data_IF_251982864625
#
_entry.id   IF_251982864625
#
_cell.length_a   1.000
_cell.length_b   1.000
_cell.length_c   1.000
_cell.angle_alpha   90.00
_cell.angle_beta   90.00
_cell.angle_gamma   90.00
#
_symmetry.space_group_name_H-M   'P 1'
#
loop_
_entity.id
_entity.type
_entity.pdbx_description
1 polymer ?
#
# COMPACT_ATOMS: atom_id res chain seq x y z
N UNK A 1 12.09 17.49 -2.26
CA UNK A 1 11.52 16.71 -3.70
C UNK A 1 10.03 16.82 -4.14
N UNK A 2 9.30 16.65 -4.78
CA UNK A 2 7.89 15.45 -4.95
C UNK A 2 8.12 14.10 -5.14
N UNK A 3 7.18 13.71 -4.77
CA UNK A 3 7.12 12.15 -4.66
C UNK A 3 6.82 12.29 -6.62
N UNK A 4 7.30 10.82 -6.99
CA UNK A 4 7.39 10.50 -8.35
C UNK A 4 5.53 9.68 -8.35
N UNK A 5 5.11 9.61 -9.54
CA UNK A 5 3.73 9.38 -9.33
C UNK A 5 4.04 7.63 -9.14
N UNK A 6 3.43 6.78 -8.31
CA UNK A 6 3.01 5.21 -8.25
C UNK A 6 2.69 4.74 -9.21
N UNK A 7 3.38 3.38 -9.55
CA UNK A 7 3.75 2.65 -10.42
C UNK A 7 2.99 1.13 -10.06
N UNK A 8 2.35 0.49 -10.70
CA UNK A 8 1.66 -0.43 -10.72
C UNK A 8 2.66 -1.56 -11.25
N UNK A 9 3.65 -2.48 -10.11
CA UNK A 9 4.76 -3.36 -10.61
C UNK A 9 3.98 -4.85 -10.78
N UNK A 10 2.98 -5.25 -10.07
CA UNK A 10 2.00 -6.32 -10.26
C UNK A 10 0.66 -6.26 -9.59
N UNK A 11 -0.33 -7.00 -10.14
CA UNK A 11 -1.19 -7.23 -9.35
C UNK A 11 -1.90 -8.34 -9.60
N UNK A 12 -2.78 -9.35 -8.68
CA UNK A 12 -3.05 -10.59 -9.00
C UNK A 12 -4.01 -11.28 -7.74
N UNK A 13 -4.71 -12.18 -8.18
CA UNK A 13 -5.23 -13.06 -7.40
C UNK A 13 -4.99 -14.14 -7.80
N UNK A 14 -5.61 -15.27 -6.70
CA UNK A 14 -5.29 -16.42 -6.68
C UNK A 14 -6.90 -17.33 -5.75
N UNK A 15 -7.60 -17.69 -6.32
CA UNK A 15 -8.96 -18.80 -6.05
C UNK A 15 -8.87 -20.10 -5.97
N UNK A 16 -7.58 -20.79 -6.25
CA UNK A 16 -7.26 -22.12 -5.78
C UNK A 16 -7.14 -22.33 -4.95
N UNK A 17 -7.60 -23.43 -4.06
CA UNK A 17 -7.41 -23.72 -2.20
C UNK A 17 -6.17 -24.18 -2.26
N UNK A 18 -5.11 -23.29 -2.27
CA UNK A 18 -3.68 -23.49 -2.09
C UNK A 18 -3.76 -24.48 -0.44
N UNK A 19 -3.05 -25.87 -0.69
CA UNK A 19 -2.56 -26.46 0.66
C UNK A 19 -1.30 -26.46 1.00
N UNK A 20 -0.64 -25.24 0.07
CA UNK A 20 0.80 -25.12 0.28
C UNK A 20 0.95 -23.78 0.97
N UNK A 21 1.44 -23.47 2.07
CA UNK A 21 1.65 -22.44 3.16
C UNK A 21 2.31 -21.16 2.44
N UNK A 22 2.93 -21.35 1.08
CA UNK A 22 3.47 -20.02 0.13
C UNK A 22 2.79 -19.99 -1.09
N UNK A 23 2.31 -19.14 -1.87
CA UNK A 23 2.10 -18.51 -3.11
C UNK A 23 3.10 -17.66 -3.39
N UNK A 24 3.95 -17.30 -4.76
CA UNK A 24 3.89 -16.33 -5.17
C UNK A 24 3.32 -15.36 -6.37
N UNK A 25 4.06 -14.30 -6.98
CA UNK A 25 3.88 -13.26 -7.29
C UNK A 25 4.06 -13.61 -9.07
N UNK A 26 3.57 -12.62 -9.89
CA UNK A 26 4.72 -12.55 -10.63
C UNK A 26 6.13 -11.49 -10.79
N UNK A 27 7.01 -11.69 -11.59
CA UNK A 27 8.44 -11.30 -11.43
C UNK A 27 7.96 -9.78 -11.48
N UNK A 28 8.59 -8.80 -10.51
CA UNK A 28 8.82 -7.29 -10.40
C UNK A 28 10.55 -7.04 -10.44
N UNK A 29 10.55 -5.91 -10.82
CA UNK A 29 12.33 -5.39 -10.83
C UNK A 29 11.98 -3.66 -10.01
N UNK A 30 11.61 -3.57 -8.43
CA UNK A 30 11.80 -2.29 -7.93
C UNK A 30 12.70 -1.97 -8.15
N UNK A 31 12.74 -0.06 -8.19
CA UNK A 31 13.69 0.78 -8.71
C UNK A 31 14.32 0.65 -6.81
N UNK A 32 16.08 0.91 -7.13
CA UNK A 32 16.74 1.47 -5.66
C UNK A 32 16.04 2.34 -5.28
N UNK A 33 16.29 2.33 -4.03
CA UNK A 33 15.54 3.57 -3.06
C UNK A 33 14.44 3.70 -3.19
N UNK A 34 13.25 2.97 -4.05
CA UNK A 34 11.65 3.58 -4.18
C UNK A 34 11.00 2.64 -3.05
N UNK A 35 10.18 3.14 -2.28
CA UNK A 35 8.97 2.24 -1.45
C UNK A 35 8.41 1.69 -2.45
N UNK A 36 8.28 0.52 -2.08
CA UNK A 36 7.55 -0.72 -2.74
C UNK A 36 6.46 -1.09 -1.30
N UNK A 37 5.08 -0.92 -1.52
CA UNK A 37 3.65 -1.40 -0.66
C UNK A 37 4.02 -2.67 -1.43
N UNK A 38 3.37 -3.43 -0.57
CA UNK A 38 2.38 -5.02 -1.04
C UNK A 38 1.20 -5.23 -0.14
N UNK A 39 0.20 -4.58 -0.89
CA UNK A 39 -1.13 -4.90 -0.16
C UNK A 39 -1.82 -6.59 -0.60
N UNK A 40 -1.58 -7.01 0.75
CA UNK A 40 -2.74 -8.45 0.35
C UNK A 40 -3.91 -8.80 1.42
N UNK A 41 -4.72 -9.03 0.45
CA UNK A 41 -6.27 -9.48 1.03
C UNK A 41 -5.98 -10.91 0.94
N UNK A 42 -6.71 -11.52 1.98
CA UNK A 42 -6.65 -13.41 2.18
C UNK A 42 -7.74 -13.15 2.86
N UNK A 43 -8.13 -14.89 2.25
CA UNK A 43 -9.63 -15.08 3.48
C UNK A 43 -9.05 -16.67 3.29
N UNK A 44 -9.44 -16.90 4.80
CA UNK A 44 -9.15 -18.96 5.09
C UNK A 44 -10.85 -19.70 4.99
N UNK A 45 -10.26 -20.94 4.46
CA UNK A 45 -11.10 -21.88 4.19
C UNK A 45 -12.18 -22.17 5.56
N UNK A 46 -11.55 -22.58 6.57
CA UNK A 46 -12.58 -23.20 7.90
C UNK A 46 -12.87 -21.78 8.49
N UNK A 47 -12.92 -20.52 8.75
CA UNK A 47 -13.23 -19.06 9.93
C UNK A 47 -11.98 -19.58 10.63
N UNK A 48 -10.99 -19.46 10.66
CA UNK A 48 -9.48 -19.95 10.79
C UNK A 48 -9.13 -18.24 10.80
N UNK A 49 -7.77 -17.95 11.71
CA UNK A 49 -7.16 -16.73 11.85
C UNK A 49 -6.22 -16.82 10.36
N UNK A 50 -6.76 -16.09 9.56
CA UNK A 50 -5.66 -16.25 8.30
C UNK A 50 -4.67 -15.20 9.28
N UNK A 51 -3.36 -15.94 8.34
CA UNK A 51 -1.87 -14.86 8.95
C UNK A 51 -1.23 -14.73 8.07
N UNK A 52 -0.49 -14.15 6.69
CA UNK A 52 0.34 -13.90 6.36
C UNK A 52 1.67 -13.94 6.84
N UNK A 53 2.42 -14.83 7.61
CA UNK A 53 3.23 -14.70 8.13
C UNK A 53 4.42 -14.00 7.42
N UNK A 54 4.87 -13.79 6.14
CA UNK A 54 5.99 -13.24 5.53
C UNK A 54 5.42 -12.50 4.65
N UNK A 55 6.53 -12.01 3.82
CA UNK A 55 6.48 -11.73 2.62
C UNK A 55 7.93 -11.80 2.18
N UNK A 56 8.65 -12.45 0.95
CA UNK A 56 9.87 -12.17 0.83
C UNK A 56 10.22 -12.20 -0.67
N UNK A 57 11.32 -11.98 -1.10
CA UNK A 57 11.66 -11.98 -2.64
C UNK A 57 12.75 -10.34 -2.88
N UNK A 58 13.09 -10.11 -4.13
CA UNK A 58 13.91 -9.25 -4.34
C UNK A 58 14.95 -8.71 -4.01
N UNK A 59 15.92 -9.48 -3.06
CA UNK A 59 16.33 -8.78 -1.93
C UNK A 59 16.19 -8.31 -0.66
N UNK A 60 15.26 -7.64 -0.85
CA UNK A 60 14.43 -6.61 0.48
C UNK A 60 13.92 -7.41 1.38
N UNK A 61 14.10 -6.93 2.57
CA UNK A 61 13.91 -6.76 4.00
C UNK A 61 12.21 -6.40 3.78
N UNK A 62 11.65 -7.29 4.06
CA UNK A 62 9.89 -7.03 4.05
C UNK A 62 9.03 -6.73 5.84
N UNK A 63 8.67 -5.70 6.02
CA UNK A 63 7.82 -5.51 7.15
C UNK A 63 6.42 -4.87 7.29
N UNK A 64 5.43 -6.15 8.14
CA UNK A 64 4.46 -5.67 7.73
C UNK A 64 4.13 -3.65 8.37
N UNK A 65 3.56 -3.62 7.64
CA UNK A 65 3.15 -1.66 8.27
C UNK A 65 2.01 -1.90 8.78
N UNK A 66 0.92 -2.17 7.99
CA UNK A 66 -0.55 -2.26 8.89
C UNK A 66 -2.09 -3.20 8.54
N UNK A 67 -2.50 -3.56 9.20
CA UNK A 67 -3.60 -4.30 8.76
C UNK A 67 -4.94 -4.45 9.44
N UNK A 68 -5.82 -4.68 7.82
CA UNK A 68 -7.52 -4.33 9.18
C UNK A 68 -7.92 -5.94 8.53
N UNK A 69 -8.86 -6.57 9.81
CA UNK A 69 -9.79 -7.66 9.85
C UNK A 69 -11.22 -7.42 10.17
N UNK A 70 -11.93 -8.90 9.60
CA UNK A 70 -13.37 -8.81 10.30
C UNK A 70 -13.33 -9.83 10.56
N UNK A 71 -14.80 -10.69 11.22
CA UNK A 71 -14.85 -11.61 11.36
C UNK A 71 -15.21 -12.47 10.06
N UNK A 72 -14.45 -13.59 10.28
CA UNK A 72 -14.97 -14.82 8.94
C UNK A 72 -13.13 -15.15 8.11
N UNK A 73 -12.01 -14.58 9.05
CA UNK A 73 -10.89 -15.09 8.50
C UNK A 73 -10.47 -14.27 7.20
N UNK A 74 -11.57 -12.96 7.27
CA UNK A 74 -10.73 -12.34 5.98
C UNK A 74 -9.98 -11.10 6.71
N UNK A 75 -8.47 -10.63 6.14
CA UNK A 75 -7.85 -9.58 6.50
C UNK A 75 -6.82 -9.16 5.33
N UNK A 76 -6.81 -7.47 5.59
CA UNK A 76 -6.11 -7.05 4.41
C UNK A 76 -4.70 -6.48 5.64
N UNK A 77 -3.85 -6.64 4.51
CA UNK A 77 -2.62 -6.34 5.05
C UNK A 77 -1.69 -5.16 4.14
N UNK A 78 -1.13 -4.33 5.19
CA UNK A 78 0.74 -3.76 3.93
C UNK A 78 1.82 -3.49 4.43
N UNK A 79 2.29 -4.73 3.38
CA UNK A 79 3.75 -4.77 3.57
C UNK A 79 4.57 -3.61 2.80
N UNK A 80 5.76 -3.29 3.53
CA UNK A 80 6.56 -2.29 3.07
C UNK A 80 7.93 -2.65 2.70
N UNK A 81 8.98 -2.31 1.99
CA UNK A 81 10.09 -2.69 1.66
C UNK A 81 11.13 -1.17 1.28
N UNK A 82 12.23 -0.74 1.38
CA UNK A 82 12.51 -0.36 0.41
C UNK A 82 14.44 -0.49 0.46
N UNK A 83 15.10 -0.26 -0.28
CA UNK A 83 16.40 -0.70 -0.55
C UNK A 83 16.95 -0.30 -1.36
N UNK A 84 18.50 0.04 -1.34
CA UNK A 84 19.44 0.40 -2.52
C UNK A 84 19.81 -0.33 -3.98
N UNK A 85 19.44 -1.51 -3.66
CA UNK A 85 19.89 -2.89 -4.62
C UNK A 85 18.86 -3.83 -4.80
N UNK A 86 17.84 -3.64 -4.69
CA UNK A 86 16.81 -4.66 -5.05
C UNK A 86 17.48 -5.63 -6.38
N UNK A 87 16.98 -6.74 -6.75
CA UNK A 87 16.95 -7.94 -7.32
C UNK A 87 15.69 -7.99 -8.18
N UNK A 88 15.43 -8.19 -9.32
CA UNK A 88 14.34 -9.06 -10.23
C UNK A 88 14.39 -10.36 -9.61
N UNK A 89 12.73 -10.62 -9.77
CA UNK A 89 11.86 -11.45 -9.19
C UNK A 89 10.83 -11.65 -8.69
N UNK A 90 10.15 -12.88 -8.53
CA UNK A 90 8.68 -12.33 -7.74
C UNK A 90 8.43 -12.58 -6.22
N UNK A 91 7.67 -12.40 -5.83
CA UNK A 91 7.58 -12.28 -4.10
C UNK A 91 6.60 -13.32 -3.63
N UNK A 92 7.44 -13.96 -3.09
CA UNK A 92 6.38 -15.04 -2.01
C UNK A 92 6.51 -14.27 -0.81
N UNK A 93 5.11 -14.99 -0.94
CA UNK A 93 4.11 -14.79 0.62
C UNK A 93 3.38 -16.28 0.86
N UNK A 94 3.99 -16.27 2.46
CA UNK A 94 4.09 -17.09 3.28
C UNK A 94 2.83 -17.08 4.05
N UNK A 95 1.45 -17.93 4.73
CA UNK A 95 0.47 -17.91 5.28
C UNK A 95 0.39 -19.02 6.37
N UNK A 96 0.04 -19.00 7.43
CA UNK A 96 -0.02 -20.02 8.99
C UNK A 96 -1.19 -20.75 8.40
N UNK A 97 -2.13 -21.04 7.70
CA UNK A 97 -2.57 -21.77 7.38
C UNK A 97 -3.30 -21.59 5.92
N UNK A 98 -4.40 -22.58 5.82
CA UNK A 98 -4.73 -22.67 3.94
C UNK A 98 -5.58 -21.41 3.90
N UNK A 99 -5.65 -20.67 2.76
CA UNK A 99 -6.45 -19.80 2.07
C UNK A 99 -7.07 -20.53 1.27
N UNK A 100 -8.12 -19.57 1.07
CA UNK A 100 -9.48 -20.38 0.54
C UNK A 100 -9.11 -19.10 -0.70
N UNK A 101 -8.76 -18.16 -1.19
CA UNK A 101 -8.85 -16.88 -1.74
C UNK A 101 -7.64 -16.24 -1.13
N UNK A 102 -6.85 -15.66 -2.47
CA UNK A 102 -5.55 -14.50 -1.72
C UNK A 102 -5.77 -13.74 -2.96
N UNK A 103 -5.50 -12.44 -2.45
CA UNK A 103 -5.19 -11.30 -3.68
C UNK A 103 -4.07 -10.00 -3.66
N UNK A 104 -3.21 -9.64 -4.69
CA UNK A 104 -2.37 -8.74 -3.84
C UNK A 104 -2.38 -7.86 -5.47
N UNK A 105 -1.98 -6.54 -4.81
CA UNK A 105 -1.25 -5.32 -5.25
C UNK A 105 0.19 -5.14 -4.95
N UNK A 106 1.17 -4.79 -5.92
CA UNK A 106 1.98 -4.07 -5.58
C UNK A 106 2.50 -3.24 -6.21
N UNK A 107 2.96 -1.83 -5.57
CA UNK A 107 3.20 -0.69 -6.30
C UNK A 107 4.43 -0.01 -5.68
N UNK A 108 4.93 1.05 -6.52
CA UNK A 108 6.51 1.56 -6.56
C UNK A 108 5.91 2.80 -6.21
N UNK A 109 6.73 3.42 -5.08
CA UNK A 109 6.52 4.86 -5.04
C UNK A 109 8.02 5.50 -5.04
N UNK A 110 8.47 6.69 -5.78
CA UNK A 110 9.99 7.26 -5.73
C UNK A 110 9.84 8.70 -4.89
N UNK A 111 10.90 9.13 -4.71
CA UNK A 111 11.35 10.46 -4.03
C UNK A 111 10.76 10.40 -2.89
N UNK A 112 9.89 9.12 -2.34
CA UNK A 112 9.78 9.25 -0.85
C UNK A 112 11.19 9.30 0.03
N UNK A 113 10.62 9.64 1.15
CA UNK A 113 11.52 9.92 2.45
C UNK A 113 12.35 8.49 2.70
N UNK A 114 13.77 8.63 2.29
CA UNK A 114 14.38 7.61 2.66
C UNK A 114 15.20 6.99 4.09
N UNK A 115 14.72 7.85 5.04
CA UNK A 115 15.17 7.74 6.42
C UNK A 115 14.54 6.79 7.20
N UNK A 116 14.96 6.21 8.46
CA UNK A 116 14.28 4.65 8.68
C UNK A 116 15.06 3.23 8.04
N UNK A 117 14.40 2.23 8.52
CA UNK A 117 14.60 0.88 7.82
C UNK A 117 13.58 0.48 6.81
N UNK A 118 13.30 -0.06 5.88
CA UNK A 118 12.84 -0.51 5.29
C UNK A 118 11.55 0.42 4.63
N UNK A 119 11.65 1.53 4.34
CA UNK A 119 11.29 2.59 4.05
C UNK A 119 10.00 3.61 5.25
N UNK A 120 10.39 2.85 6.42
CA UNK A 120 9.88 3.42 7.79
C UNK A 120 9.36 4.89 7.54
N UNK A 121 10.73 5.60 7.08
CA UNK A 121 10.77 6.74 7.19
C UNK A 121 9.71 7.58 6.01
N UNK A 122 9.17 6.80 5.06
CA UNK A 122 8.40 7.14 4.03
C UNK A 122 6.53 7.42 4.86
N UNK A 123 6.60 7.08 6.05
CA UNK A 123 4.93 6.76 6.68
C UNK A 123 5.42 7.95 7.58
N UNK A 124 4.15 9.09 7.09
CA UNK A 124 3.75 9.99 7.82
C UNK A 124 2.37 9.53 9.39
N UNK A 125 1.77 8.44 8.65
CA UNK A 125 0.49 8.12 9.43
C UNK A 125 -0.51 7.02 8.78
N UNK A 126 -1.01 6.14 9.32
CA UNK A 126 -2.32 5.30 8.27
C UNK A 126 -2.97 5.33 9.06
N UNK A 127 -4.37 5.07 8.19
CA UNK A 127 -5.70 4.48 8.64
C UNK A 127 -6.15 3.60 8.42
N UNK A 128 -6.75 3.06 9.33
CA UNK A 128 -7.40 1.31 8.82
C UNK A 128 -8.90 1.44 8.84
N UNK A 129 -10.02 0.97 8.17
CA UNK A 129 -11.14 0.86 8.40
C UNK A 129 -11.71 -0.78 8.03
N UNK A 130 -12.08 -0.81 8.76
CA UNK A 130 -13.42 -2.46 8.05
C UNK A 130 -14.98 -1.84 8.13
N UNK A 131 -15.67 -2.52 7.30
CA UNK A 131 -16.87 -1.77 7.19
C UNK A 131 -17.87 -3.06 7.92
N UNK A 132 -19.24 -2.99 8.32
CA UNK A 132 -20.08 -4.16 8.43
C UNK A 132 -20.70 -4.63 6.97
N UNK A 133 -21.35 -6.00 7.19
CA UNK A 133 -21.42 -6.64 6.00
C UNK A 133 -22.40 -5.81 4.77
N UNK A 134 -23.02 -4.92 4.60
CA UNK A 134 -23.97 -4.22 4.33
C UNK A 134 -23.62 -2.65 3.54
N UNK A 135 -22.23 -2.35 4.06
CA UNK A 135 -22.23 -0.96 3.64
C UNK A 135 -21.60 -0.47 2.17
N UNK A 136 -22.70 0.16 1.69
CA UNK A 136 -22.55 0.63 0.00
C UNK A 136 -21.00 1.44 -0.60
N UNK A 137 -20.40 2.36 0.91
CA UNK A 137 -18.57 2.92 0.77
C UNK A 137 -18.13 2.57 1.88
N UNK A 138 -16.71 3.08 1.82
CA UNK A 138 -15.68 2.88 3.21
C UNK A 138 -14.80 4.23 2.85
N UNK A 139 -14.62 4.57 3.83
CA UNK A 139 -14.21 5.85 3.89
C UNK A 139 -13.07 5.44 5.22
N UNK A 140 -11.54 5.89 4.78
CA UNK A 140 -10.61 5.95 6.05
C UNK A 140 -10.23 7.77 6.32
N UNK A 141 -10.67 8.02 7.57
CA UNK A 141 -10.23 9.29 8.05
C UNK A 141 -8.65 9.40 8.36
N UNK A 142 -8.16 9.95 8.24
CA UNK A 142 -6.99 10.54 8.27
C UNK A 142 -6.64 11.92 8.36
N UNK A 143 -5.47 12.06 9.58
CA UNK A 143 -5.39 13.84 10.04
C UNK A 143 -4.84 14.40 8.63
N UNK A 144 -5.27 15.83 8.67
CA UNK A 144 -4.68 16.85 7.35
C UNK A 144 -3.08 16.45 7.26
N UNK A 145 -2.83 16.15 5.87
CA UNK A 145 -2.17 15.59 4.74
C UNK A 145 -0.78 17.02 5.11
N UNK A 146 0.72 17.19 5.36
CA UNK A 146 1.65 17.64 4.97
C UNK A 146 1.56 17.98 3.16
N UNK A 147 2.09 19.13 3.48
CA UNK A 147 2.50 19.35 1.84
C UNK A 147 3.25 18.17 1.30
N UNK A 148 3.14 18.33 -0.37
CA UNK A 148 3.95 17.25 -1.40
C UNK A 148 3.77 15.98 -0.23
N UNK A 149 3.66 15.70 0.74
CA UNK A 149 2.55 13.95 0.30
C UNK A 149 1.80 13.77 -0.03
N UNK A 150 1.99 12.17 -0.15
CA UNK A 150 0.47 11.65 -0.94
C UNK A 150 -0.18 10.41 -0.21
N UNK A 151 -1.27 10.42 -0.89
CA UNK A 151 -2.13 9.61 0.33
C UNK A 151 -2.43 8.07 -0.83
N UNK A 152 -1.99 7.23 -0.14
CA UNK A 152 -2.17 5.68 -0.97
C UNK A 152 -3.12 4.84 -0.19
N UNK A 153 -4.51 4.50 -1.08
CA UNK A 153 -5.41 3.91 -0.28
C UNK A 153 -5.17 2.57 -1.39
N UNK A 154 -5.29 1.34 -0.07
CA UNK A 154 -5.69 0.33 -0.96
C UNK A 154 -7.38 -0.35 -0.61
N UNK A 155 -8.25 -0.37 -1.15
CA UNK A 155 -9.57 -0.97 -0.96
C UNK A 155 -10.17 -2.50 -1.26
N UNK A 156 -10.71 -3.70 -0.88
CA UNK A 156 -11.03 -4.75 -1.01
C UNK A 156 -12.67 -4.65 -0.89
N UNK A 157 -13.57 -5.22 -1.77
CA UNK A 157 -14.68 -5.39 -1.29
C UNK A 157 -15.01 -6.98 -1.89
N UNK A 158 -15.48 -7.51 -0.56
CA UNK A 158 -15.71 -9.02 -0.49
C UNK A 158 -16.58 -9.66 -1.19
N UNK A 159 -17.80 -8.97 -1.60
CA UNK A 159 -19.15 -9.32 -2.52
C UNK A 159 -18.57 -9.01 -4.35
N UNK A 160 -17.79 -8.78 -4.34
CA UNK A 160 -17.33 -8.39 -5.75
C UNK A 160 -18.01 -7.53 -6.42
N UNK A 161 -18.39 -5.99 -6.02
CA UNK A 161 -19.58 -5.10 -6.54
C UNK A 161 -18.30 -4.42 -7.44
N UNK A 162 -19.28 -3.26 -8.44
CA UNK A 162 -17.62 -2.58 -8.42
C UNK A 162 -18.01 -1.10 -7.55
N UNK A 163 -16.73 -1.05 -7.14
CA UNK A 163 -15.56 -0.20 -6.24
C UNK A 163 -15.31 1.10 -7.21
N UNK A 164 -15.19 2.07 -6.92
CA UNK A 164 -14.71 3.03 -7.56
C UNK A 164 -13.89 4.24 -6.45
N UNK A 165 -13.08 4.98 -7.07
CA UNK A 165 -12.10 5.83 -5.91
C UNK A 165 -13.08 7.10 -5.83
N UNK A 166 -12.56 7.84 -5.15
CA UNK A 166 -13.21 9.03 -4.45
C UNK A 166 -12.46 10.13 -5.87
N UNK A 167 -13.60 11.00 -5.80
CA UNK A 167 -12.96 12.17 -6.33
C UNK A 167 -11.50 12.57 -6.54
N UNK A 168 -10.77 12.99 -7.06
CA UNK A 168 -9.60 13.80 -6.62
C UNK A 168 -8.47 12.43 -6.73
N UNK A 169 -9.29 11.16 -6.48
CA UNK A 169 -7.95 9.94 -6.56
C UNK A 169 -8.02 9.13 -7.99
N UNK A 170 -7.04 8.74 -8.33
CA UNK A 170 -6.29 8.16 -9.35
C UNK A 170 -6.41 7.06 -8.84
N UNK A 171 -7.47 5.68 -10.07
CA UNK A 171 -6.92 4.34 -9.64
C UNK A 171 -5.58 3.85 -9.92
N UNK A 172 -4.77 2.92 -9.52
CA UNK A 172 -3.61 2.41 -9.66
C UNK A 172 -3.40 1.14 -10.44
N UNK A 173 -4.40 0.48 -9.52
CA UNK A 173 -3.91 -0.90 -9.98
C UNK A 173 -5.80 -1.35 -9.53
N UNK A 174 -6.34 -2.75 -10.52
CA UNK A 174 -7.83 -3.22 -10.58
C UNK A 174 -7.46 -4.61 -10.72
N UNK A 175 -7.56 -5.25 -9.61
CA UNK A 175 -8.41 -6.58 -9.56
C UNK A 175 -9.80 -7.29 -9.45
N UNK A 176 -10.27 -7.71 -10.72
CA UNK A 176 -11.66 -8.01 -10.69
C UNK A 176 -11.79 -9.55 -10.60
N UNK A 177 -13.19 -10.04 -10.89
CA UNK A 177 -13.18 -11.40 -11.93
C UNK A 177 -13.74 -12.81 -10.06
N UNK A 178 -12.84 -12.12 -9.12
CA UNK A 178 -13.14 -12.59 -7.78
C UNK A 178 -14.25 -11.41 -6.91
N UNK A 179 -13.11 -11.16 -6.01
CA UNK A 179 -13.50 -9.91 -5.73
C UNK A 179 -13.38 -9.05 -6.34
N UNK A 180 -13.76 -7.63 -5.61
CA UNK A 180 -13.09 -6.16 -6.02
C UNK A 180 -12.27 -5.85 -5.38
N UNK A 181 -10.93 -5.37 -5.70
CA UNK A 181 -9.95 -4.75 -5.00
C UNK A 181 -9.27 -3.58 -6.15
N UNK A 182 -8.86 -2.83 -5.03
CA UNK A 182 -7.85 -1.61 -6.36
C UNK A 182 -6.56 -0.64 -5.26
N UNK A 183 -6.08 -0.53 -5.63
CA UNK A 183 -5.03 0.77 -5.30
C UNK A 183 -5.20 1.51 -5.69
N UNK A 184 -5.86 3.05 -4.81
CA UNK A 184 -5.59 4.77 -5.83
C UNK A 184 -4.44 5.32 -4.85
N UNK A 185 -4.12 6.31 -5.10
CA UNK A 185 -3.62 7.59 -5.16
C UNK A 185 -4.04 8.75 -5.35
N UNK A 186 -3.30 10.12 -4.72
CA UNK A 186 -3.61 10.86 -4.56
C UNK A 186 -2.19 11.71 -4.28
N UNK A 187 -1.86 12.08 -5.39
CA UNK A 187 -0.68 12.78 -5.33
C UNK A 187 -0.65 14.63 -5.20
N UNK A 188 -1.05 14.79 -3.84
CA UNK A 188 -1.93 16.44 -3.68
C UNK A 188 -0.95 17.45 -4.06
N UNK A 189 -0.75 17.62 -5.22
CA UNK A 189 -0.28 19.11 -5.64
C UNK A 189 -0.97 20.39 -5.05
N UNK A 190 -2.13 19.95 -5.16
CA UNK A 190 -3.56 20.75 -4.80
C UNK A 190 -3.29 22.22 -3.76
N UNK A 191 -2.57 21.96 -2.88
CA UNK A 191 -2.34 23.13 -1.51
C UNK A 191 -3.26 22.70 -0.67
N UNK A 192 -4.10 21.78 -0.83
CA UNK A 192 -5.44 21.87 0.29
C UNK A 192 -5.33 20.37 1.03
N UNK A 193 -4.88 20.17 2.21
CA UNK A 193 -4.81 18.83 3.03
C UNK A 193 -5.67 17.74 2.77
N UNK A 194 -5.51 16.50 2.63
CA UNK A 194 -6.65 15.56 2.69
C UNK A 194 -6.76 15.01 4.05
N UNK A 195 -8.38 14.64 4.26
CA UNK A 195 -8.61 13.95 5.40
C UNK A 195 -9.57 13.03 5.41
N UNK A 196 -9.90 12.40 4.08
CA UNK A 196 -10.16 11.30 3.71
C UNK A 196 -9.62 10.57 2.84
N UNK A 197 -10.05 9.17 2.60
CA UNK A 197 -8.95 8.36 1.28
C UNK A 197 -10.38 7.14 1.54
N UNK A 198 -11.38 7.35 0.61
CA UNK A 198 -12.49 6.73 0.28
C UNK A 198 -12.53 5.71 -0.76
N UNK A 199 -13.75 5.16 -0.70
CA UNK A 199 -14.47 4.45 -2.06
C UNK A 199 -15.80 4.07 -1.85
N UNK A 200 -16.34 4.22 -2.96
CA UNK A 200 -18.26 3.78 -3.17
C UNK A 200 -18.17 2.65 -4.07
N UNK A 201 -19.25 1.45 -4.10
CA UNK A 201 -19.65 0.33 -4.51
C UNK A 201 -20.82 0.83 -4.86
N UNK A 202 -21.42 -0.35 -6.18
CA UNK A 202 -22.73 -0.29 -7.18
C UNK A 202 -23.62 -0.84 -5.92
N UNK A 203 -23.31 -1.45 -5.00
CA UNK A 203 -23.88 -2.66 -3.90
C UNK A 203 -23.04 -2.42 -2.68
N UNK A 204 -24.04 -3.57 -1.94
CA UNK A 204 -23.57 -3.47 -0.07
C UNK A 204 -22.94 -4.72 -0.34
N UNK A 205 -21.79 -4.54 0.80
CA UNK A 205 -20.75 -5.50 1.07
C UNK A 205 -19.68 -5.01 1.97
N UNK A 206 -19.12 -6.24 2.46
CA UNK A 206 -17.94 -6.44 3.53
C UNK A 206 -16.77 -5.49 3.02
N UNK A 207 -16.36 -4.09 3.01
CA UNK A 207 -15.04 -3.55 3.01
C UNK A 207 -14.05 -3.35 3.74
N UNK A 208 -13.19 -3.58 3.22
CA UNK A 208 -11.29 -3.12 3.93
C UNK A 208 -10.96 -2.05 2.80
N UNK A 209 -10.45 -1.15 3.93
CA UNK A 209 -9.61 -0.06 3.39
C UNK A 209 -8.30 0.11 4.25
N UNK A 210 -6.75 0.35 3.51
CA UNK A 210 -5.78 0.89 4.84
C UNK A 210 -5.98 2.17 3.92
N UNK A 211 -5.60 2.99 4.23
CA UNK A 211 -4.82 4.61 3.34
C UNK A 211 -3.28 4.86 4.43
N UNK A 212 -2.50 5.09 3.50
CA UNK A 212 -1.20 6.11 4.08
C UNK A 212 -0.83 7.10 3.54
N UNK A 213 -0.30 7.97 4.94
CA UNK A 213 -0.05 9.13 3.97
C UNK A 213 1.55 8.57 3.75
N UNK A 214 2.50 9.06 2.43
CA UNK A 214 3.46 8.94 2.52
C UNK A 214 4.49 9.75 2.14
N UNK A 215 5.30 10.25 2.65
CA UNK A 215 5.72 11.15 2.78
C UNK A 215 7.28 11.29 1.41
N UNK A 216 7.42 12.42 1.12
CA UNK A 216 8.25 13.16 0.18
C UNK A 216 9.50 13.30 0.78
N UNK A 217 10.36 13.15 0.34
CA UNK A 217 11.63 13.13 0.27
C UNK A 217 12.10 14.78 0.32
N UNK A 218 12.85 15.23 1.79
CA UNK A 218 12.93 16.37 2.05
C UNK A 218 13.68 17.09 0.81
N UNK A 219 13.79 18.07 0.37
CA UNK A 219 14.87 19.04 0.02
C UNK A 219 15.90 19.67 0.66
N UNK A 220 17.01 18.43 0.07
CA UNK A 220 18.20 19.47 0.49
C UNK A 220 18.59 20.63 0.45
N UNK A 221 19.30 20.98 1.10
CA UNK A 221 19.83 22.87 0.82
C UNK A 221 21.35 22.24 -0.51
N UNK A 222 20.90 23.47 -0.94
CA UNK A 222 21.98 23.36 -2.23
C UNK A 222 23.20 23.30 -1.97
N UNK A 223 23.73 22.30 -2.19
CA UNK A 223 25.60 22.48 -1.61
C UNK A 223 25.77 24.23 -1.83
N UNK A 224 25.72 24.89 -2.80
CA UNK A 224 26.04 26.30 -2.85
C UNK A 224 25.54 27.02 -1.85
N UNK A 225 24.17 26.54 -1.37
CA UNK A 225 23.65 27.89 -0.20
C UNK A 225 24.63 27.24 1.13
N UNK A 226 24.92 25.89 1.27
CA UNK A 226 25.50 24.96 2.62
C UNK A 226 27.25 25.85 2.98
N UNK A 227 28.25 26.37 1.38
CA UNK A 227 28.58 26.82 1.32
C UNK A 227 28.84 28.12 1.39
N UNK A 228 27.84 28.92 1.15
CA UNK A 228 28.28 30.25 1.84
C UNK A 228 27.57 30.48 2.72
N UNK A 229 26.76 29.73 3.77
CA UNK A 229 26.97 29.65 5.10
C UNK A 229 27.83 29.27 6.11
N UNK A 230 28.73 28.74 5.31
CA UNK A 230 30.02 28.45 6.19
C UNK A 230 31.36 29.27 5.94
N UNK A 231 30.85 29.90 4.71
CA UNK A 231 31.83 31.35 4.06
C UNK A 231 31.44 32.58 5.15
N UNK A 232 30.45 32.60 5.91
CA UNK A 232 30.18 34.30 6.33
C UNK A 232 30.97 34.12 7.84
N UNK A 233 31.32 32.79 8.34
CA UNK A 233 31.85 32.90 9.83
C UNK A 233 32.89 33.28 9.71
N UNK A 234 33.68 33.91 8.82
CA UNK A 234 35.32 34.03 8.51
C UNK A 234 35.93 35.83 7.93
N UNK A 235 35.57 36.52 8.96
CA UNK A 235 35.41 37.85 9.10
C UNK A 235 35.28 38.33 10.43
#
# INVERSE_FOLDING_TARGET
MALGTPVQLTTGATSTIATTYTDVTASITPTANALILVDIWASSNAGGTTTVVSVTGCGLTWVQDSTTAVSGGKRLRRWRSMGASPTTGPLSVTFSADQKQFIWHVVEISGCDTSGTNGSGAFAQASVTPTPTSATSIDATISPTAANNAIVGVFEDDSGTTMNPDTGYTNLTKQTGLNQSFVQYDLTPSGEPQTTCGASSSGSGLKFCIASEIKAAATGIPAGVLAAILDDEGD
#
